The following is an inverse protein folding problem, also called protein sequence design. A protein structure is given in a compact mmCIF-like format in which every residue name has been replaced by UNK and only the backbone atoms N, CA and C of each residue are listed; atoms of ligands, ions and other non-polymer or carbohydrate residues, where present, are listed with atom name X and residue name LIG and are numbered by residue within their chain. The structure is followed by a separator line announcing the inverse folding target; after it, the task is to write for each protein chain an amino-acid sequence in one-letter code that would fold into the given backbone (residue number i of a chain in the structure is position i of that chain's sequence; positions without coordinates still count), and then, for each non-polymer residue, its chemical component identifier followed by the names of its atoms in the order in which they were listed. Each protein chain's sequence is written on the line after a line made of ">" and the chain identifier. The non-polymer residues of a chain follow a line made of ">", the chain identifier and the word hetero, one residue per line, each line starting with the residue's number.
data_IF_977179221051
#
_entry.id   IF_977179221051
#
_cell.length_a   1.000
_cell.length_b   1.000
_cell.length_c   1.000
_cell.angle_alpha   90.00
_cell.angle_beta   90.00
_cell.angle_gamma   90.00
#
_symmetry.space_group_name_H-M   'P 1'
#
loop_
_entity.id
_entity.type
_entity.pdbx_description
1 polymer ?
#
# COMPACT_ATOMS: atom_id res chain seq x y z
N UNK A 1 9.90 1.72 -5.23
CA UNK A 1 9.98 2.12 -4.21
C UNK A 1 8.39 2.90 -3.97
N UNK A 2 7.51 2.26 -3.04
CA UNK A 2 6.12 2.39 -2.85
C UNK A 2 5.77 3.73 -2.43
N UNK A 3 5.65 5.01 -3.33
CA UNK A 3 5.46 6.09 -2.46
C UNK A 3 3.68 6.09 -2.47
N UNK A 4 2.88 6.61 -1.70
CA UNK A 4 1.54 6.31 -1.41
C UNK A 4 1.28 7.44 -1.40
N UNK A 5 -0.13 7.91 -1.99
CA UNK A 5 -0.37 9.15 -1.43
C UNK A 5 -2.32 8.39 -1.31
N UNK A 6 -2.40 9.19 0.01
CA UNK A 6 -3.67 8.72 0.76
C UNK A 6 -4.69 9.96 0.01
N UNK A 7 -5.61 9.20 -1.17
CA UNK A 7 -6.35 10.31 -1.51
C UNK A 7 -7.93 9.84 -0.40
N UNK A 8 -8.60 11.07 -0.13
CA UNK A 8 -10.37 10.55 0.34
C UNK A 8 -11.05 10.63 -1.02
N UNK A 9 -10.55 10.33 -1.97
CA UNK A 9 -11.81 10.22 -3.10
C UNK A 9 -11.71 9.32 -3.78
N UNK A 10 -12.80 7.69 -4.02
CA UNK A 10 -12.27 7.10 -4.48
C UNK A 10 -12.12 6.89 -6.15
N UNK A 11 -12.87 7.92 -6.86
CA UNK A 11 -12.11 8.29 -8.24
C UNK A 11 -10.65 8.49 -8.54
N UNK A 12 -10.15 8.80 -7.52
CA UNK A 12 -8.64 9.38 -8.00
C UNK A 12 -7.74 8.36 -7.21
N UNK A 13 -8.37 7.31 -6.37
CA UNK A 13 -7.24 6.05 -6.10
C UNK A 13 -6.77 5.45 -7.39
N UNK A 14 -6.05 4.53 -7.51
CA UNK A 14 -5.18 3.99 -8.52
C UNK A 14 -5.63 2.09 -7.84
N UNK A 15 -5.71 1.96 -6.38
CA UNK A 15 -5.64 1.37 -5.66
C UNK A 15 -6.43 1.41 -4.55
N UNK A 16 -7.81 0.54 -4.36
CA UNK A 16 -8.78 0.29 -3.12
C UNK A 16 -8.40 -0.61 -2.31
N UNK A 17 -7.49 -0.15 -0.87
CA UNK A 17 -7.21 -0.96 0.05
C UNK A 17 -8.14 -1.13 1.84
N UNK A 18 -8.28 -2.41 2.08
CA UNK A 18 -9.06 -2.29 3.31
C UNK A 18 -7.46 -2.76 4.39
N UNK A 19 -8.03 -2.15 5.03
CA UNK A 19 -7.03 -2.71 6.80
C UNK A 19 -7.77 -3.39 7.27
N UNK A 20 -7.16 -4.74 7.04
CA UNK A 20 -7.89 -5.93 7.73
C UNK A 20 -6.71 -6.39 8.92
N UNK A 21 -7.26 -7.39 9.76
CA UNK A 21 -6.18 -8.26 10.29
C UNK A 21 -5.11 -9.05 9.79
N UNK A 22 -4.18 -8.89 10.46
CA UNK A 22 -2.91 -9.88 10.05
C UNK A 22 -3.22 -11.55 9.33
N UNK A 23 -4.55 -12.40 9.60
CA UNK A 23 -4.22 -13.39 8.98
C UNK A 23 -5.40 -13.17 7.57
N UNK A 24 -6.13 -12.28 7.46
CA UNK A 24 -6.67 -11.84 5.87
C UNK A 24 -6.52 -10.83 5.38
N UNK A 25 -4.84 -10.31 5.40
CA UNK A 25 -4.33 -9.45 5.14
C UNK A 25 -3.44 -10.50 3.48
N UNK A 26 -3.45 -9.62 2.88
CA UNK A 26 -2.43 -10.35 1.40
C UNK A 26 -1.14 -9.63 1.15
N UNK A 27 -1.49 -8.58 2.13
CA UNK A 27 -0.35 -7.49 1.95
C UNK A 27 0.12 -6.93 3.39
N UNK A 28 1.16 -7.46 3.81
CA UNK A 28 1.97 -6.46 5.43
C UNK A 28 2.13 -5.33 4.73
N UNK A 29 2.10 -4.33 5.46
CA UNK A 29 2.61 -3.24 5.26
C UNK A 29 3.08 -2.41 6.29
N UNK A 30 4.64 -1.93 6.30
CA UNK A 30 5.54 -1.12 6.96
C UNK A 30 5.47 0.04 7.13
N UNK A 31 4.47 1.29 7.45
CA UNK A 31 5.32 2.52 7.44
C UNK A 31 6.20 3.58 7.84
N UNK A 32 7.08 3.28 6.15
CA UNK A 32 8.74 4.02 6.09
C UNK A 32 8.16 5.19 7.04
N UNK A 33 9.41 5.81 7.60
CA UNK A 33 9.48 7.14 8.32
C UNK A 33 9.73 7.77 7.51
N UNK A 34 10.93 7.20 5.96
CA UNK A 34 11.32 8.00 5.50
C UNK A 34 11.33 7.43 4.00
N UNK A 35 11.66 8.32 2.98
CA UNK A 35 11.69 7.56 1.26
C UNK A 35 12.09 6.78 1.00
N UNK A 36 14.05 7.02 1.79
CA UNK A 36 15.11 6.13 1.56
C UNK A 36 15.01 4.14 2.24
N UNK A 37 13.86 4.42 3.52
CA UNK A 37 13.13 3.06 3.84
C UNK A 37 12.00 2.45 2.77
N UNK A 38 11.54 2.89 1.86
CA UNK A 38 10.49 2.25 1.24
C UNK A 38 10.81 1.21 0.27
N UNK A 39 11.81 0.31 0.39
CA UNK A 39 11.99 -0.75 -0.36
C UNK A 39 11.17 -1.27 -0.81
N UNK A 40 10.61 -2.37 -2.40
CA UNK A 40 9.40 -3.09 -2.44
C UNK A 40 8.30 -2.39 -2.69
N UNK A 41 7.44 -3.52 -2.29
CA UNK A 41 5.57 -3.11 -2.11
C UNK A 41 5.07 -3.23 -1.17
N UNK A 42 5.84 -3.36 -0.12
CA UNK A 42 5.36 -3.71 1.46
C UNK A 42 5.91 -2.90 1.73
N UNK A 43 6.20 -1.90 1.85
CA UNK A 43 7.15 -0.67 2.94
C UNK A 43 6.98 0.63 2.74
N UNK A 44 5.52 1.20 3.06
CA UNK A 44 4.74 2.15 2.08
C UNK A 44 5.04 3.66 3.04
N UNK A 45 5.61 4.97 1.74
CA UNK A 45 5.70 6.26 2.22
C UNK A 45 5.02 6.94 2.42
N UNK A 46 4.11 6.96 2.81
CA UNK A 46 2.47 7.80 3.39
C UNK A 46 2.71 9.19 2.75
N UNK A 47 2.75 9.66 1.70
CA UNK A 47 2.77 11.21 1.62
C UNK A 47 1.77 11.92 1.08
N UNK A 48 1.64 13.20 1.26
CA UNK A 48 0.40 13.92 0.65
C UNK A 48 0.62 14.67 -0.39
N UNK A 49 1.63 14.36 -1.44
CA UNK A 49 1.76 15.12 -2.52
C UNK A 49 1.41 13.97 -3.31
N UNK A 50 0.07 14.21 -4.65
CA UNK A 50 0.38 13.02 -5.27
C UNK A 50 0.87 13.05 -6.38
N UNK A 51 1.93 14.33 -6.55
CA UNK A 51 2.98 14.43 -7.68
C UNK A 51 4.18 13.75 -7.49
N UNK A 52 4.54 13.58 -5.86
CA UNK A 52 5.51 12.01 -5.33
C UNK A 52 5.07 11.09 -4.85
N UNK A 53 3.78 10.94 -5.25
CA UNK A 53 3.63 9.36 -5.12
C UNK A 53 3.42 8.44 -6.39
N UNK A 54 3.73 7.22 -6.24
CA UNK A 54 3.76 6.45 -7.50
C UNK A 54 2.65 5.57 -7.43
N UNK A 55 1.89 5.16 -6.41
CA UNK A 55 0.65 5.06 -6.71
C UNK A 55 -0.40 5.65 -5.58
N UNK A 56 -1.80 5.72 -5.72
CA UNK A 56 -2.86 6.28 -5.21
C UNK A 56 -4.13 5.66 -3.94
N UNK A 57 -4.29 5.57 -3.20
CA UNK A 57 -4.57 4.43 -2.05
C UNK A 57 -5.89 5.22 -1.65
N UNK A 58 -6.90 4.22 -1.57
CA UNK A 58 -8.46 5.04 -1.20
C UNK A 58 -8.70 3.75 -0.06
N UNK A 59 -8.64 4.10 1.36
CA UNK A 59 -8.93 3.16 2.17
C UNK A 59 -10.63 3.27 2.24
N UNK A 60 -10.61 2.17 2.01
CA UNK A 60 -12.33 1.64 2.14
C UNK A 60 -12.33 0.38 2.90
N UNK A 61 -13.74 0.11 3.19
CA UNK A 61 -13.93 -1.62 3.53
C UNK A 61 -13.78 -2.59 2.82
N UNK A 62 -13.85 -3.75 3.45
CA UNK A 62 -12.99 -4.83 2.85
C UNK A 62 -14.05 -5.68 1.69
N UNK A 63 -15.12 -5.15 1.49
CA UNK A 63 -16.11 -5.85 1.03
C UNK A 63 -16.25 -4.90 -0.97
N UNK A 64 -15.59 -3.19 -0.95
CA UNK A 64 -15.09 -2.85 -1.70
C UNK A 64 -13.65 -2.73 -2.14
N UNK A 65 -12.61 -2.64 -1.54
CA UNK A 65 -11.64 -2.98 -1.59
C UNK A 65 -10.91 -3.49 -2.77
N UNK A 66 -9.88 -4.04 -3.68
CA UNK A 66 -9.29 -4.42 -4.05
C UNK A 66 -7.93 -5.21 -3.80
N UNK A 67 -7.70 -4.73 -2.18
CA UNK A 67 -6.37 -5.11 -1.42
C UNK A 67 -6.61 -4.96 -0.20
N UNK A 68 -6.43 -6.74 0.71
CA UNK A 68 -6.61 -6.84 1.90
C UNK A 68 -5.19 -5.79 2.80
N UNK A 69 -4.84 -5.01 3.45
CA UNK A 69 -3.49 -4.44 4.22
C UNK A 69 -3.92 -5.24 6.01
N UNK A 70 -2.37 -5.03 6.37
CA UNK A 70 -2.36 -5.10 7.55
C UNK A 70 -1.47 -4.28 8.16
N UNK A 71 -1.21 -3.00 8.95
CA UNK A 71 -0.22 -2.39 9.29
C UNK A 71 0.66 -3.32 10.19
N UNK A 72 1.84 -3.00 9.66
CA UNK A 72 2.71 -3.77 11.07
C UNK A 72 3.97 -2.67 11.10
N UNK A 73 4.59 -3.00 12.63
CA UNK A 73 5.52 -1.88 13.57
C UNK A 73 6.90 -2.38 12.96
N UNK A 74 7.22 -3.16 12.09
CA UNK A 74 8.36 -4.00 11.71
C UNK A 74 8.73 -4.03 10.67
N UNK A 75 9.02 -3.63 9.29
CA UNK A 75 9.93 -3.89 8.71
C UNK A 75 10.15 -5.02 7.68
N UNK A 76 10.47 -6.21 8.49
CA UNK A 76 10.96 -7.39 8.52
C UNK A 76 9.92 -7.89 8.51
N UNK A 77 8.49 -7.79 9.21
CA UNK A 77 7.36 -8.28 8.95
C UNK A 77 6.31 -8.05 7.74
N UNK A 78 6.79 -6.83 6.64
CA UNK A 78 6.21 -6.50 5.60
C UNK A 78 6.79 -7.18 4.58
N UNK A 79 5.68 -7.85 3.96
CA UNK A 79 5.59 -8.54 2.69
C UNK A 79 4.12 -9.32 2.42
N UNK A 80 4.23 -9.51 0.90
CA UNK A 80 2.69 -9.87 0.52
C UNK A 80 2.63 -11.66 1.04
N UNK A 81 1.66 -11.77 2.17
CA UNK A 81 1.74 -13.15 2.34
C UNK A 81 0.66 -14.27 1.59
N UNK A 82 0.20 -13.20 0.37
CA UNK A 82 -0.37 -14.26 -0.27
C UNK A 82 -0.34 -13.62 -1.89
N UNK A 83 0.07 -14.71 -3.07
CA UNK A 83 0.18 -14.12 -4.44
C UNK A 83 -0.76 -13.64 -4.82
N UNK A 84 -0.41 -12.30 -5.32
CA UNK A 84 -1.34 -11.42 -5.39
C UNK A 84 -0.80 -10.55 -6.75
N UNK A 85 -2.07 -10.45 -7.33
CA UNK A 85 -1.64 -9.47 -8.85
C UNK A 85 -0.93 -8.09 -9.29
N UNK A 86 -1.45 -7.88 -8.29
CA UNK A 86 -0.55 -6.32 -7.77
C UNK A 86 0.93 -6.19 -7.10
N UNK A 87 1.31 -7.77 -6.55
CA UNK A 87 3.03 -7.58 -6.44
C UNK A 87 3.78 -7.19 -7.34
N UNK A 88 4.69 -6.60 -7.11
CA UNK A 88 5.57 -5.74 -8.36
C UNK A 88 5.09 -4.19 -8.67
N UNK A 89 3.47 -4.15 -8.71
CA UNK A 89 3.13 -2.55 -9.42
C UNK A 89 2.98 -1.38 -8.36
N UNK A 90 3.17 -1.81 -7.32
CA UNK A 90 2.97 -0.60 -6.30
C UNK A 90 4.18 0.30 -6.39
N UNK A 91 4.89 -0.43 -6.46
CA UNK A 91 6.45 0.19 -6.44
C UNK A 91 6.84 0.58 -7.61
N UNK A 92 6.80 0.03 -8.33
CA UNK A 92 7.05 0.06 -9.44
C UNK A 92 6.25 1.23 -10.36
N UNK A 93 5.74 2.21 -9.85
CA UNK A 93 4.55 3.24 -10.83
C UNK A 93 4.15 2.88 -11.77
N UNK A 94 2.78 3.07 -11.95
CA UNK A 94 2.19 2.78 -12.95
C UNK A 94 3.15 3.95 -14.24
N UNK A 95 3.09 2.55 -15.73
CA UNK A 95 3.30 3.25 -16.91
C UNK A 95 2.24 4.01 -17.45
#
# INVERSE_FOLDING_TARGET
>A
MARIYQTNNMGEADVRVAIVQRDNADLLVHRAASRGLAHGDAQWFITRERQDATAGVYFTSQGFAQLSICFVDHASEAGWTRPHRLKGCLSQGGA
#
